data_IF_607921858123
#
_entry.id   IF_607921858123
#
_cell.length_a   1.000
_cell.length_b   1.000
_cell.length_c   1.000
_cell.angle_alpha   90.00
_cell.angle_beta   90.00
_cell.angle_gamma   90.00
#
_symmetry.space_group_name_H-M   'P 1'
#
loop_
_entity.id
_entity.type
_entity.pdbx_description
1 polymer ?
2 polymer ?
3 water ?
#
loop_
_entity_poly.entity_id
_entity_poly.type
_entity_poly.pdbx_seq_one_letter_code
_entity_poly.pdbx_strand_id
1 'polydeoxyribonucleotide' '(DG)(DC)(DG)(DA)(BRU)(DC)(DG)(DC)' ?
#
# COMPACT_ATOMS: atom_id res chain seq x y z
N UNK E 2 5.26 -6.65 5.50
CA UNK E 2 6.25 -6.40 4.39
C UNK E 2 5.61 -6.53 3.02
N UNK E 3 5.78 -5.50 2.20
CA UNK E 3 5.21 -5.50 0.88
C UNK E 3 6.32 -5.57 -0.17
N UNK E 4 6.00 -6.04 -1.38
CA UNK E 4 7.01 -6.15 -2.43
C UNK E 4 6.70 -5.15 -3.51
N UNK E 5 7.65 -4.26 -3.78
CA UNK E 5 7.45 -3.26 -4.79
C UNK E 5 8.04 -3.76 -6.09
N UNK E 6 7.29 -3.66 -7.15
CA UNK E 6 7.75 -4.08 -8.46
C UNK E 6 7.10 -3.24 -9.51
N UNK E 7 7.64 -3.31 -10.71
CA UNK E 7 7.13 -2.54 -11.82
C UNK E 7 6.73 -3.56 -12.87
N UNK E 8 5.50 -3.46 -13.36
CA UNK E 8 5.02 -4.43 -14.33
C UNK E 8 4.19 -3.72 -15.39
N UNK E 9 4.64 -3.79 -16.63
CA UNK E 9 3.94 -3.17 -17.73
C UNK E 9 3.82 -1.68 -17.51
N UNK E 10 4.95 -1.05 -17.22
CA UNK E 10 4.97 0.39 -16.98
C UNK E 10 4.42 0.87 -15.63
N UNK E 11 3.63 0.03 -14.98
CA UNK E 11 3.01 0.38 -13.71
C UNK E 11 3.83 -0.03 -12.51
N UNK E 12 3.97 0.89 -11.56
CA UNK E 12 4.68 0.56 -10.35
C UNK E 12 3.58 -0.09 -9.51
N UNK E 13 3.87 -1.22 -8.88
CA UNK E 13 2.85 -1.87 -8.06
C UNK E 13 3.47 -2.34 -6.76
N UNK E 14 2.61 -2.78 -5.85
CA UNK E 14 3.08 -3.24 -4.56
C UNK E 14 2.15 -4.39 -4.16
N UNK E 15 2.69 -5.44 -3.56
CA UNK E 15 1.85 -6.56 -3.11
C UNK E 15 2.38 -7.13 -1.81
N UNK E 16 1.47 -7.51 -0.88
CA UNK E 16 1.87 -8.07 0.41
C UNK E 16 2.35 -9.47 0.15
N UNK E 17 3.30 -9.91 0.95
CA UNK E 17 3.86 -11.22 0.81
C UNK E 17 2.83 -12.24 1.27
N UNK E 18 1.79 -11.75 1.93
CA UNK E 18 0.70 -12.58 2.43
C UNK E 18 -0.08 -13.08 1.23
N UNK E 19 0.10 -12.41 0.10
CA UNK E 19 -0.64 -12.83 -1.07
C UNK E 19 0.18 -13.42 -2.18
N UNK E 20 1.48 -13.53 -1.95
CA UNK E 20 2.37 -14.12 -2.94
C UNK E 20 2.37 -15.66 -2.80
N UNK E 21 2.21 -16.34 -3.94
CA UNK E 21 2.16 -17.81 -3.98
C UNK E 21 3.46 -18.53 -4.40
N UNK E 22 3.69 -18.70 -5.71
CA UNK E 22 4.92 -19.36 -6.14
C UNK E 22 5.96 -18.25 -6.37
N UNK E 23 7.19 -18.58 -6.05
CA UNK E 23 8.31 -17.68 -6.17
C UNK E 23 9.46 -18.53 -6.73
N UNK E 24 10.23 -18.00 -7.68
CA UNK E 24 11.34 -18.80 -8.22
C UNK E 24 12.38 -17.83 -8.68
N UNK E 25 13.58 -18.31 -8.96
CA UNK E 25 14.60 -17.40 -9.43
C UNK E 25 14.81 -17.49 -10.94
N UNK E 26 15.07 -16.34 -11.59
CA UNK E 26 15.36 -16.27 -13.00
C UNK E 26 16.60 -15.43 -13.07
N UNK E 27 17.73 -16.06 -13.37
CA UNK E 27 19.01 -15.35 -13.43
C UNK E 27 19.20 -14.59 -12.14
N UNK E 28 19.19 -13.26 -12.24
CA UNK E 28 19.33 -12.40 -11.09
C UNK E 28 18.03 -11.80 -10.52
N UNK E 29 16.84 -12.27 -10.90
CA UNK E 29 15.63 -11.70 -10.34
C UNK E 29 14.74 -12.76 -9.77
N UNK E 30 13.85 -12.30 -8.90
CA UNK E 30 12.89 -13.17 -8.21
C UNK E 30 11.57 -12.96 -8.91
N UNK E 31 11.01 -14.07 -9.37
CA UNK E 31 9.74 -14.00 -10.09
C UNK E 31 8.68 -14.60 -9.17
N UNK E 32 7.42 -14.15 -9.30
CA UNK E 32 6.42 -14.73 -8.43
C UNK E 32 5.02 -14.58 -9.00
N UNK E 33 4.04 -15.26 -8.40
CA UNK E 33 2.64 -15.10 -8.78
C UNK E 33 1.98 -14.67 -7.45
N UNK E 34 0.79 -14.10 -7.54
CA UNK E 34 0.09 -13.60 -6.36
C UNK E 34 -1.41 -13.44 -6.58
N UNK E 35 -2.16 -13.34 -5.48
CA UNK E 35 -3.62 -13.19 -5.52
C UNK E 35 -3.96 -11.74 -5.82
N UNK E 36 -4.58 -11.51 -6.97
CA UNK E 36 -4.95 -10.14 -7.38
C UNK E 36 -6.47 -10.31 -7.43
N UNK E 37 -7.04 -10.44 -6.22
CA UNK E 37 -8.46 -10.76 -5.99
C UNK E 37 -9.20 -11.32 -7.21
N UNK E 38 -9.32 -12.65 -7.21
CA UNK E 38 -10.02 -13.31 -8.30
C UNK E 38 -9.08 -13.94 -9.30
N UNK E 39 -8.04 -13.21 -9.66
CA UNK E 39 -7.09 -13.71 -10.64
C UNK E 39 -5.67 -13.70 -10.08
N UNK E 40 -4.80 -14.52 -10.68
CA UNK E 40 -3.40 -14.62 -10.27
C UNK E 40 -2.56 -13.66 -11.11
N UNK E 41 -1.86 -12.73 -10.46
CA UNK E 41 -0.99 -11.82 -11.18
C UNK E 41 0.42 -12.35 -11.11
N UNK E 42 1.31 -11.75 -11.90
CA UNK E 42 2.72 -12.13 -11.95
C UNK E 42 3.50 -10.85 -11.67
N UNK E 43 4.59 -10.97 -10.93
CA UNK E 43 5.42 -9.84 -10.61
C UNK E 43 6.88 -10.32 -10.53
N UNK E 44 7.82 -9.38 -10.58
CA UNK E 44 9.22 -9.76 -10.51
C UNK E 44 10.04 -8.58 -10.06
N UNK E 45 11.07 -8.86 -9.27
CA UNK E 45 11.94 -7.82 -8.76
C UNK E 45 13.34 -8.40 -8.71
N UNK E 46 14.33 -7.56 -9.00
CA UNK E 46 15.71 -7.97 -8.97
C UNK E 46 15.98 -8.46 -7.54
N UNK E 47 16.88 -9.43 -7.38
CA UNK E 47 17.19 -9.94 -6.07
C UNK E 47 17.73 -8.83 -5.17
N UNK E 48 18.59 -7.99 -5.75
CA UNK E 48 19.17 -6.90 -4.95
C UNK E 48 18.11 -5.96 -4.38
N UNK E 49 16.99 -5.80 -5.07
CA UNK E 49 15.92 -4.96 -4.55
C UNK E 49 14.83 -5.72 -3.78
N UNK E 50 14.93 -7.06 -3.69
CA UNK E 50 13.89 -7.82 -2.97
C UNK E 50 13.94 -7.72 -1.43
N UNK E 51 12.79 -7.68 -0.79
CA UNK E 51 12.89 -7.59 0.67
C UNK E 51 13.25 -8.98 1.20
N UNK E 52 13.97 -9.03 2.32
CA UNK E 52 14.39 -10.26 2.96
C UNK E 52 13.34 -11.35 2.97
N UNK E 53 12.13 -11.01 3.40
CA UNK E 53 11.01 -11.95 3.47
C UNK E 53 10.73 -12.67 2.15
N UNK E 54 10.90 -11.97 1.03
CA UNK E 54 10.66 -12.57 -0.29
C UNK E 54 11.81 -13.51 -0.59
N UNK E 55 13.02 -13.09 -0.25
CA UNK E 55 14.14 -13.94 -0.51
C UNK E 55 14.01 -15.19 0.38
N UNK E 56 13.40 -15.03 1.55
CA UNK E 56 13.25 -16.18 2.44
C UNK E 56 12.26 -17.12 1.77
N UNK E 57 11.15 -16.57 1.26
CA UNK E 57 10.20 -17.44 0.58
C UNK E 57 10.89 -18.13 -0.55
N UNK E 58 11.81 -17.44 -1.24
CA UNK E 58 12.47 -18.10 -2.38
C UNK E 58 13.33 -19.29 -1.93
N UNK E 59 14.01 -19.12 -0.81
CA UNK E 59 14.88 -20.20 -0.36
C UNK E 59 13.99 -21.37 -0.05
N UNK E 60 12.89 -21.11 0.62
CA UNK E 60 11.97 -22.20 0.96
C UNK E 60 11.50 -22.91 -0.29
N UNK E 61 11.05 -22.17 -1.29
CA UNK E 61 10.58 -22.80 -2.50
C UNK E 61 11.63 -23.64 -3.17
N UNK E 62 12.87 -23.14 -3.17
CA UNK E 62 13.92 -23.91 -3.81
C UNK E 62 14.24 -25.18 -3.01
N UNK E 63 14.11 -25.14 -1.70
CA UNK E 63 14.41 -26.33 -0.89
C UNK E 63 13.31 -27.36 -0.92
N UNK E 64 12.32 -27.13 -1.80
CA UNK E 64 11.18 -28.01 -1.98
C UNK E 64 10.96 -28.39 -3.46
N UNK F 2 -14.31 17.00 14.36
CA UNK F 2 -13.19 17.52 13.54
C UNK F 2 -13.35 17.14 12.08
N UNK F 3 -13.21 18.13 11.19
CA UNK F 3 -13.34 17.87 9.78
C UNK F 3 -12.07 18.16 8.99
N UNK F 4 -11.78 17.29 8.03
CA UNK F 4 -10.61 17.50 7.21
C UNK F 4 -11.06 18.15 5.92
N UNK F 5 -10.43 19.26 5.52
CA UNK F 5 -10.84 19.88 4.27
C UNK F 5 -9.68 19.77 3.29
N UNK F 6 -10.01 19.35 2.09
CA UNK F 6 -9.03 19.18 1.04
C UNK F 6 -9.75 19.23 -0.29
N UNK F 7 -9.02 19.60 -1.31
CA UNK F 7 -9.63 19.63 -2.60
C UNK F 7 -9.11 18.36 -3.26
N UNK F 8 -9.98 17.66 -3.94
CA UNK F 8 -9.58 16.46 -4.65
C UNK F 8 -10.25 16.63 -6.03
N UNK F 9 -9.42 16.65 -7.07
CA UNK F 9 -9.88 16.83 -8.45
C UNK F 9 -10.48 18.20 -8.58
N UNK F 10 -9.79 19.19 -8.02
CA UNK F 10 -10.29 20.55 -8.11
C UNK F 10 -11.51 20.86 -7.26
N UNK F 11 -12.26 19.87 -6.83
CA UNK F 11 -13.42 20.19 -6.01
C UNK F 11 -13.02 20.11 -4.55
N UNK F 12 -13.44 21.10 -3.75
CA UNK F 12 -13.10 21.09 -2.33
C UNK F 12 -14.07 20.19 -1.57
N UNK F 13 -13.51 19.39 -0.67
CA UNK F 13 -14.30 18.47 0.12
C UNK F 13 -13.99 18.61 1.58
N UNK F 14 -14.84 18.02 2.39
CA UNK F 14 -14.68 18.13 3.82
C UNK F 14 -15.12 16.79 4.36
N UNK F 15 -14.36 16.25 5.29
CA UNK F 15 -14.72 14.95 5.81
C UNK F 15 -14.51 14.91 7.31
N UNK F 16 -15.50 14.36 8.02
CA UNK F 16 -15.40 14.24 9.47
C UNK F 16 -14.39 13.15 9.72
N UNK F 17 -13.46 13.41 10.62
CA UNK F 17 -12.40 12.45 10.94
C UNK F 17 -12.94 11.09 11.36
N UNK F 18 -14.09 11.09 12.03
CA UNK F 18 -14.71 9.83 12.48
C UNK F 18 -15.09 8.89 11.33
N UNK F 19 -15.15 9.39 10.09
CA UNK F 19 -15.48 8.55 8.91
C UNK F 19 -14.21 8.00 8.20
N UNK F 20 -13.05 8.49 8.61
CA UNK F 20 -11.78 8.06 8.04
C UNK F 20 -11.54 6.61 8.36
N UNK F 21 -11.19 5.82 7.36
CA UNK F 21 -10.98 4.41 7.57
C UNK F 21 -9.53 3.94 7.56
N UNK F 22 -8.77 4.33 6.54
CA UNK F 22 -7.39 3.91 6.50
C UNK F 22 -6.60 5.16 6.27
N UNK F 23 -5.42 5.23 6.85
CA UNK F 23 -4.57 6.42 6.72
C UNK F 23 -3.13 6.02 6.51
N UNK F 24 -2.41 6.74 5.66
CA UNK F 24 -1.03 6.39 5.44
C UNK F 24 -0.28 7.62 4.90
N UNK F 25 1.04 7.61 5.03
CA UNK F 25 1.87 8.72 4.58
C UNK F 25 2.44 8.51 3.18
N UNK F 26 2.44 9.56 2.39
CA UNK F 26 3.03 9.52 1.06
C UNK F 26 3.78 10.81 1.01
N UNK F 27 5.08 10.68 1.23
CA UNK F 27 5.98 11.83 1.22
C UNK F 27 5.52 12.88 2.21
N UNK F 28 5.22 14.05 1.69
CA UNK F 28 4.76 15.11 2.57
C UNK F 28 3.24 15.22 2.71
N UNK F 29 2.50 14.25 2.19
CA UNK F 29 1.06 14.27 2.39
C UNK F 29 0.55 13.04 3.13
N UNK F 30 -0.66 13.17 3.65
CA UNK F 30 -1.37 12.08 4.35
C UNK F 30 -2.51 11.60 3.45
N UNK F 31 -2.52 10.30 3.13
CA UNK F 31 -3.51 9.76 2.24
C UNK F 31 -4.50 8.98 3.06
N UNK F 32 -5.75 8.92 2.65
CA UNK F 32 -6.68 8.19 3.47
C UNK F 32 -7.88 7.74 2.71
N UNK F 33 -8.62 6.80 3.30
CA UNK F 33 -9.88 6.40 2.67
C UNK F 33 -10.95 6.77 3.70
N UNK F 34 -12.20 6.98 3.27
CA UNK F 34 -13.23 7.33 4.25
C UNK F 34 -14.56 6.73 3.87
N UNK F 35 -15.48 6.73 4.82
CA UNK F 35 -16.79 6.18 4.57
C UNK F 35 -17.72 7.31 4.21
N UNK F 36 -18.03 7.40 2.93
CA UNK F 36 -18.94 8.43 2.48
C UNK F 36 -20.31 7.82 2.31
N UNK F 37 -21.16 8.05 3.30
CA UNK F 37 -22.52 7.55 3.31
C UNK F 37 -22.62 6.14 2.76
N UNK F 38 -21.81 5.24 3.31
CA UNK F 38 -21.85 3.86 2.86
C UNK F 38 -20.73 3.44 1.92
N UNK F 39 -20.50 4.23 0.88
CA UNK F 39 -19.43 3.92 -0.09
C UNK F 39 -18.09 4.48 0.37
N UNK F 40 -17.00 3.87 -0.09
CA UNK F 40 -15.67 4.29 0.32
C UNK F 40 -15.03 5.27 -0.66
N UNK F 41 -14.53 6.41 -0.16
CA UNK F 41 -13.88 7.41 -1.00
C UNK F 41 -12.41 7.55 -0.62
N UNK F 42 -11.63 8.17 -1.49
CA UNK F 42 -10.20 8.39 -1.25
C UNK F 42 -10.05 9.92 -1.05
N UNK F 43 -9.16 10.32 -0.16
CA UNK F 43 -8.92 11.73 0.02
C UNK F 43 -7.47 11.90 0.43
N UNK F 44 -6.96 13.12 0.39
CA UNK F 44 -5.61 13.33 0.82
C UNK F 44 -5.42 14.77 1.32
N UNK F 45 -4.46 14.99 2.20
CA UNK F 45 -4.18 16.33 2.67
C UNK F 45 -2.70 16.41 3.02
N UNK F 46 -2.11 17.59 2.86
CA UNK F 46 -0.70 17.74 3.16
C UNK F 46 -0.53 17.53 4.63
N UNK F 47 0.61 16.99 5.04
CA UNK F 47 0.89 16.78 6.45
C UNK F 47 0.79 18.07 7.22
N UNK F 48 1.28 19.16 6.63
CA UNK F 48 1.22 20.44 7.35
C UNK F 48 -0.20 20.93 7.56
N UNK F 49 -1.13 20.55 6.69
CA UNK F 49 -2.51 21.00 6.87
C UNK F 49 -3.38 20.02 7.63
N UNK F 50 -2.85 18.86 7.94
CA UNK F 50 -3.62 17.83 8.64
C UNK F 50 -4.05 18.07 10.08
N UNK F 51 -5.37 17.93 10.37
CA UNK F 51 -5.78 18.15 11.76
C UNK F 51 -4.95 17.17 12.62
N UNK F 52 -4.72 17.55 13.88
CA UNK F 52 -3.94 16.69 14.77
C UNK F 52 -4.58 15.32 14.96
N UNK F 53 -5.89 15.28 14.93
CA UNK F 53 -6.58 14.02 15.10
C UNK F 53 -6.21 13.05 13.98
N UNK F 54 -6.05 13.55 12.75
CA UNK F 54 -5.67 12.70 11.61
C UNK F 54 -4.24 12.25 11.81
N UNK F 55 -3.40 13.16 12.29
CA UNK F 55 -2.02 12.79 12.54
C UNK F 55 -1.93 11.72 13.60
N UNK F 56 -2.82 11.76 14.61
CA UNK F 56 -2.77 10.74 15.66
C UNK F 56 -3.13 9.41 15.03
N UNK F 57 -4.17 9.43 14.22
CA UNK F 57 -4.64 8.24 13.53
C UNK F 57 -3.51 7.60 12.75
N UNK F 58 -2.80 8.42 11.99
CA UNK F 58 -1.69 7.93 11.19
C UNK F 58 -0.61 7.32 12.06
N UNK F 59 -0.24 7.97 13.17
CA UNK F 59 0.79 7.44 14.04
C UNK F 59 0.34 6.08 14.58
N UNK F 60 -0.93 6.00 14.98
CA UNK F 60 -1.44 4.76 15.45
C UNK F 60 -1.35 3.70 14.34
N UNK F 61 -1.63 4.09 13.11
CA UNK F 61 -1.60 3.09 12.05
C UNK F 61 -0.20 2.56 11.78
N UNK F 62 0.78 3.44 11.80
CA UNK F 62 2.14 3.04 11.54
C UNK F 62 2.78 2.22 12.65
N UNK F 63 2.22 2.30 13.85
CA UNK F 63 2.81 1.55 14.94
C UNK F 63 2.36 0.11 14.96
N UNK F 64 1.08 -0.12 14.66
CA UNK F 64 0.58 -1.48 14.68
C UNK F 64 1.01 -2.31 13.48
N UNK F 65 1.05 -1.68 12.30
CA UNK F 65 1.42 -2.35 11.05
C UNK F 65 0.43 -3.48 10.69
#
# INVERSE_FOLDING_TARGET
MVKVKFKYKGEEKEVDTSKIKKVWRVGKFVSFTYDDNGKTGRGAVSEKDAPKELLDMLARAEREKK
MVKVKFKYKGEEKEVDTSKIKKVWRVGKFVSFTYDDNGKTGRGAVSEKDAPKELLDMLARAEREKK
#
